data_IF_736898780333
#
_entry.id   IF_736898780333
#
_cell.length_a   1.000
_cell.length_b   1.000
_cell.length_c   1.000
_cell.angle_alpha   90.00
_cell.angle_beta   90.00
_cell.angle_gamma   90.00
#
_symmetry.space_group_name_H-M   'P 1'
#
loop_
_entity.id
_entity.type
_entity.pdbx_description
1 polymer ?
#
# COMPACT_ATOMS: atom_id res chain seq x y z
N UNK A 1 68.76 -13.54 19.51
CA UNK A 1 68.21 -13.08 18.18
C UNK A 1 66.83 -13.51 18.53
N UNK A 2 65.84 -12.26 19.03
CA UNK A 2 64.99 -12.34 19.58
C UNK A 2 63.57 -11.88 18.43
N UNK A 3 62.67 -13.17 18.05
CA UNK A 3 61.71 -12.82 16.92
C UNK A 3 60.87 -12.41 17.57
N UNK A 4 60.83 -11.06 17.16
CA UNK A 4 59.33 -10.43 17.45
C UNK A 4 58.31 -10.84 16.33
N UNK A 5 57.28 -11.51 16.44
CA UNK A 5 55.97 -11.89 15.66
C UNK A 5 55.25 -10.90 16.21
N UNK A 6 54.74 -10.03 15.46
CA UNK A 6 53.44 -9.12 15.74
C UNK A 6 52.00 -10.13 15.48
N UNK A 7 51.67 -10.32 16.69
CA UNK A 7 50.44 -11.32 16.80
C UNK A 7 49.46 -10.17 16.48
N UNK A 8 49.20 -9.72 15.47
CA UNK A 8 47.83 -9.04 14.90
C UNK A 8 47.60 -9.81 13.74
N UNK A 9 46.41 -10.31 14.12
CA UNK A 9 45.24 -11.01 13.83
C UNK A 9 44.85 -10.02 12.24
N UNK A 10 44.83 -10.62 11.26
CA UNK A 10 44.33 -9.73 10.07
C UNK A 10 42.80 -9.20 10.77
N UNK A 11 42.30 -8.09 11.06
CA UNK A 11 41.15 -8.53 11.33
C UNK A 11 40.23 -8.37 9.33
N UNK A 12 39.49 -9.28 9.24
CA UNK A 12 38.92 -9.03 8.27
C UNK A 12 37.52 -8.21 8.09
N UNK A 13 37.87 -7.16 7.64
CA UNK A 13 36.48 -6.26 7.33
C UNK A 13 35.38 -6.95 7.50
N UNK A 14 34.37 -6.66 8.17
CA UNK A 14 33.10 -7.43 8.25
C UNK A 14 32.54 -6.52 7.01
N UNK A 15 32.75 -7.58 5.49
CA UNK A 15 32.10 -7.29 4.39
C UNK A 15 30.65 -7.12 4.11
N UNK A 16 30.45 -6.25 3.33
CA UNK A 16 29.11 -6.06 3.90
C UNK A 16 27.81 -6.54 4.35
N UNK A 17 27.32 -6.13 5.47
CA UNK A 17 26.54 -6.96 6.08
C UNK A 17 25.01 -7.34 5.15
N UNK A 18 25.11 -8.78 4.88
CA UNK A 18 23.94 -8.86 4.38
C UNK A 18 22.50 -7.93 4.32
N UNK A 19 22.30 -7.20 3.09
CA UNK A 19 21.18 -6.21 3.53
C UNK A 19 19.71 -6.88 3.73
N UNK A 20 19.25 -6.77 4.74
CA UNK A 20 18.25 -8.04 5.15
C UNK A 20 16.63 -6.93 4.62
N UNK A 21 17.29 -5.80 3.69
CA UNK A 21 16.30 -4.80 3.00
C UNK A 21 15.60 -5.75 2.30
N UNK A 22 17.05 -6.42 1.67
CA UNK A 22 16.14 -7.49 0.29
C UNK A 22 15.36 -7.99 0.88
N UNK A 23 15.19 -9.09 1.33
CA UNK A 23 14.42 -9.63 2.27
C UNK A 23 13.01 -9.05 2.82
N UNK A 24 13.41 -8.11 3.73
CA UNK A 24 11.96 -7.13 3.98
C UNK A 24 11.58 -6.65 2.82
N UNK A 25 12.26 -6.21 1.60
CA UNK A 25 11.25 -5.57 0.22
C UNK A 25 10.48 -7.10 -0.59
N UNK A 26 10.93 -7.86 -0.20
CA UNK A 26 11.15 -9.14 -0.54
C UNK A 26 9.01 -9.77 0.06
N UNK A 27 9.41 -10.09 1.12
CA UNK A 27 8.29 -10.23 2.29
C UNK A 27 7.65 -8.97 1.86
N UNK A 28 7.58 -6.99 1.91
CA UNK A 28 6.61 -6.63 1.74
C UNK A 28 5.73 -6.49 0.19
N UNK A 29 7.26 -7.17 -0.70
CA UNK A 29 6.03 -7.82 -2.20
C UNK A 29 5.22 -8.31 -1.62
N UNK A 30 5.40 -9.45 -1.48
CA UNK A 30 4.36 -10.87 -0.64
C UNK A 30 3.49 -10.31 -0.10
N UNK A 31 3.63 -9.61 0.75
CA UNK A 31 2.24 -8.81 1.55
C UNK A 31 1.20 -8.23 0.58
N UNK A 32 2.20 -6.98 0.20
CA UNK A 32 1.17 -6.33 -1.09
C UNK A 32 0.42 -7.00 -2.19
N UNK A 33 1.05 -8.22 -2.54
CA UNK A 33 0.71 -9.08 -3.43
C UNK A 33 -0.55 -9.72 -2.35
N UNK A 34 -0.72 -10.49 -1.71
CA UNK A 34 -1.73 -11.30 -0.62
C UNK A 34 -3.09 -10.19 -0.29
N UNK A 35 -2.50 -8.78 0.23
CA UNK A 35 -3.54 -7.73 0.08
C UNK A 35 -4.40 -7.04 -0.47
N UNK A 36 -3.81 -7.36 -2.44
CA UNK A 36 -4.45 -7.15 -3.32
C UNK A 36 -4.85 -8.48 -3.68
N UNK A 37 -4.53 -9.61 -3.92
CA UNK A 37 -5.32 -10.81 -4.04
C UNK A 37 -6.25 -11.02 -3.22
N UNK A 38 -6.57 -10.72 -1.80
CA UNK A 38 -7.55 -10.77 -0.91
C UNK A 38 -8.18 -10.36 -0.93
N UNK A 39 -8.20 -9.03 -1.58
CA UNK A 39 -9.27 -7.69 -2.30
C UNK A 39 -9.66 -8.37 -3.61
N UNK A 40 -9.19 -9.38 -4.09
CA UNK A 40 -9.88 -9.70 -5.52
C UNK A 40 -10.90 -10.98 -5.27
N UNK A 41 -11.03 -11.32 -4.37
CA UNK A 41 -11.28 -12.82 -3.57
C UNK A 41 -12.18 -12.33 -2.21
N UNK A 42 -11.86 -10.85 -1.45
CA UNK A 42 -13.18 -10.80 -0.60
C UNK A 42 -14.30 -10.37 -0.99
N UNK A 43 -14.74 -10.74 -2.34
CA UNK A 43 -15.83 -10.80 -3.01
C UNK A 43 -16.72 -12.31 -2.74
N UNK A 44 -16.16 -13.16 -2.66
CA UNK A 44 -16.25 -14.21 -2.81
C UNK A 44 -16.93 -15.05 -0.95
N UNK A 45 -16.03 -14.56 -0.15
CA UNK A 45 -16.38 -15.11 1.21
C UNK A 45 -17.60 -14.31 2.64
N UNK A 46 -17.57 -13.20 1.70
CA UNK A 46 -17.86 -11.93 2.95
C UNK A 46 -19.17 -11.77 2.49
N UNK A 47 -20.35 -11.95 3.43
CA UNK A 47 -21.80 -11.53 2.85
C UNK A 47 -21.50 -9.84 2.46
N UNK A 48 -22.01 -9.01 1.57
CA UNK A 48 -21.79 -8.08 0.85
C UNK A 48 -21.34 -6.96 1.54
N UNK A 49 -20.00 -6.35 1.67
CA UNK A 49 -19.70 -5.33 2.47
C UNK A 49 -20.31 -4.14 1.27
N UNK A 50 -21.76 -3.69 1.15
CA UNK A 50 -22.42 -2.62 0.49
C UNK A 50 -21.57 -1.53 1.15
N UNK A 51 -20.72 -1.39 1.13
CA UNK A 51 -19.80 -0.27 2.31
C UNK A 51 -18.08 -0.14 1.66
N UNK A 52 -17.58 -1.34 0.98
CA UNK A 52 -16.35 -0.64 0.89
C UNK A 52 -16.47 -0.30 -1.08
N UNK A 53 -17.35 -0.69 -1.41
CA UNK A 53 -17.40 -0.82 -3.12
C UNK A 53 -18.02 0.78 -3.21
N UNK A 54 -19.05 0.96 -2.58
CA UNK A 54 -19.72 2.85 -1.93
C UNK A 54 -18.76 3.28 -1.28
N UNK A 55 -18.34 3.14 -0.54
CA UNK A 55 -16.87 4.23 0.03
C UNK A 55 -15.97 4.16 -1.22
N UNK A 56 -15.74 4.04 -2.11
CA UNK A 56 -14.64 3.74 -3.14
C UNK A 56 -15.77 4.67 -4.50
N UNK A 57 -16.68 4.41 -4.37
CA UNK A 57 -17.53 4.84 -5.44
C UNK A 57 -18.25 6.46 -4.95
N UNK A 58 -18.08 6.88 -3.51
CA UNK A 58 -18.47 7.99 -3.20
C UNK A 58 -17.00 8.96 -3.25
N UNK A 59 -15.48 7.92 -3.09
CA UNK A 59 -15.21 9.29 -2.83
C UNK A 59 -14.25 9.53 -4.25
N UNK A 60 -14.61 8.47 -5.36
CA UNK A 60 -13.94 8.81 -7.11
C UNK A 60 -15.40 9.88 -7.12
N UNK A 61 -16.12 9.90 -7.16
CA UNK A 61 -17.32 11.05 -7.62
C UNK A 61 -17.49 12.44 -6.77
N UNK A 62 -17.07 12.42 -5.67
CA UNK A 62 -16.17 13.76 -4.99
C UNK A 62 -15.51 14.04 -5.60
N UNK A 63 -14.17 13.71 -6.09
CA UNK A 63 -12.94 13.49 -6.80
C UNK A 63 -13.31 14.52 -8.35
N UNK A 64 -14.44 14.25 -8.73
CA UNK A 64 -14.88 14.33 -10.29
C UNK A 64 -15.89 15.75 -10.65
N UNK A 65 -16.46 16.20 -9.19
CA UNK A 65 -16.93 17.50 -9.00
C UNK A 65 -15.88 18.80 -8.81
N UNK A 66 -16.14 20.22 -9.31
CA UNK A 66 -15.58 20.83 -8.50
C UNK A 66 -16.10 21.21 -7.45
N UNK A 67 -14.70 21.78 -6.88
CA UNK A 67 -14.67 22.32 -5.45
C UNK A 67 -16.35 23.34 -5.25
N UNK A 68 -16.90 23.08 -4.06
CA UNK A 68 -18.17 23.94 -3.54
C UNK A 68 -19.37 23.35 -4.48
N UNK A 69 -19.56 21.71 -5.02
CA UNK A 69 -20.20 21.13 -5.38
C UNK A 69 -20.57 19.77 -4.88
N UNK A 70 -21.78 19.39 -4.39
CA UNK A 70 -22.64 18.30 -3.76
C UNK A 70 -22.19 16.92 -4.45
N UNK A 71 -22.25 16.04 -4.42
CA UNK A 71 -22.43 15.09 -5.46
C UNK A 71 -23.50 14.50 -5.12
N UNK A 72 -24.58 14.44 -6.33
CA UNK A 72 -26.21 13.56 -5.88
C UNK A 72 -25.95 12.41 -6.97
N UNK A 73 -26.38 11.29 -6.37
CA UNK A 73 -26.60 9.74 -7.47
C UNK A 73 -27.85 9.70 -7.65
N UNK A 74 -28.11 10.16 -8.89
CA UNK A 74 -29.25 9.94 -9.48
C UNK A 74 -29.70 8.22 -10.06
N UNK A 75 -28.77 7.59 -10.04
CA UNK A 75 -28.30 6.34 -10.54
C UNK A 75 -27.46 5.56 -10.36
N UNK A 76 -27.36 4.26 -10.70
CA UNK A 76 -26.06 3.50 -10.41
C UNK A 76 -24.82 3.82 -11.56
N UNK A 77 -25.00 4.57 -12.32
CA UNK A 77 -23.96 4.82 -13.44
C UNK A 77 -24.33 6.75 -13.67
N UNK A 78 -25.29 7.18 -12.97
CA UNK A 78 -25.31 9.08 -13.18
C UNK A 78 -25.14 9.80 -12.12
N UNK A 79 -24.26 10.42 -11.82
CA UNK A 79 -24.26 11.54 -10.96
C UNK A 79 -24.18 12.59 -11.29
N UNK A 80 -24.77 13.38 -10.53
CA UNK A 80 -24.93 15.40 -11.15
C UNK A 80 -23.85 15.84 -9.40
N UNK A 81 -23.14 16.77 -10.30
CA UNK A 81 -22.21 17.71 -9.54
C UNK A 81 -23.78 19.27 -9.33
N UNK A 82 -24.27 19.02 -7.94
CA UNK A 82 -24.86 20.51 -7.73
C UNK A 82 -24.42 21.47 -7.11
N UNK A 83 -24.42 22.76 -7.14
CA UNK A 83 -23.82 23.81 -6.01
C UNK A 83 -24.29 23.59 -4.97
N UNK A 84 -23.35 23.32 -3.74
CA UNK A 84 -24.33 23.34 -2.42
C UNK A 84 -24.61 25.16 -2.50
N UNK A 85 -26.25 25.18 -2.30
CA UNK A 85 -26.56 26.34 -1.89
C UNK A 85 -25.85 26.87 -0.39
N UNK A 86 -25.35 27.33 0.25
CA UNK A 86 -25.35 27.91 1.93
C UNK A 86 -26.60 28.19 2.52
#
# INVERSE_FOLDING_TARGET
MQRVIPSEPFNPDPGPAPTHGGWLLLCLVLLVALALSACADAGAAQEPVDGAADVQRAHSAAQACPPGHAVVWTGPQSMECLRELP
#
